data_IF_806798361298
#
_entry.id   IF_806798361298
#
_cell.length_a   1.000
_cell.length_b   1.000
_cell.length_c   1.000
_cell.angle_alpha   90.00
_cell.angle_beta   90.00
_cell.angle_gamma   90.00
#
_symmetry.space_group_name_H-M   'P 1'
#
loop_
_entity.id
_entity.type
_entity.pdbx_description
1 polymer ?
#
# COMPACT_ATOMS: atom_id res chain seq x y z
N UNK A 1 12.90 1.13 8.07
CA UNK A 1 11.80 0.54 8.73
C UNK A 1 10.65 0.89 8.69
N UNK A 2 9.45 -0.08 8.21
CA UNK A 2 8.04 0.07 7.60
C UNK A 2 7.08 0.28 9.02
N UNK A 3 6.43 1.59 9.23
CA UNK A 3 5.82 2.07 10.07
C UNK A 3 4.56 2.99 9.57
N UNK A 4 3.29 3.13 10.22
CA UNK A 4 2.35 3.50 9.85
C UNK A 4 1.98 4.67 10.81
N UNK A 5 1.63 6.01 10.19
CA UNK A 5 1.70 7.48 10.85
C UNK A 5 0.05 8.11 10.57
N UNK A 6 -0.63 7.91 11.24
CA UNK A 6 -1.95 8.12 11.37
C UNK A 6 -1.85 9.59 11.60
N UNK A 7 -2.20 10.42 11.10
CA UNK A 7 -2.75 11.96 10.40
C UNK A 7 -4.06 11.99 10.32
N UNK A 8 -4.31 12.94 11.81
CA UNK A 8 -5.23 13.97 11.37
C UNK A 8 -5.35 15.27 11.39
N UNK A 9 -5.92 15.82 10.00
CA UNK A 9 -5.56 17.19 9.71
C UNK A 9 -6.74 17.88 10.68
N UNK A 10 -6.50 19.15 11.30
CA UNK A 10 -7.47 19.51 12.59
C UNK A 10 -8.99 19.60 11.85
N UNK A 11 -9.23 19.43 10.58
CA UNK A 11 -10.57 19.81 9.62
C UNK A 11 -11.30 18.54 9.29
N UNK A 12 -10.64 17.66 9.74
CA UNK A 12 -10.51 16.01 8.69
C UNK A 12 -10.15 15.00 9.83
N UNK A 13 -11.54 15.07 10.66
CA UNK A 13 -10.94 13.60 12.40
C UNK A 13 -10.48 12.42 10.61
N UNK A 14 -9.25 11.94 11.10
CA UNK A 14 -8.69 10.34 10.89
C UNK A 14 -8.85 9.80 9.55
N UNK A 15 -9.05 10.92 8.51
CA UNK A 15 -9.47 9.95 7.48
C UNK A 15 -8.12 9.64 6.42
N UNK A 16 -6.62 9.59 7.15
CA UNK A 16 -5.29 9.58 6.48
C UNK A 16 -4.64 8.80 7.17
N UNK A 17 -3.50 7.54 6.63
CA UNK A 17 -2.75 6.94 7.14
C UNK A 17 -1.37 6.95 6.29
N UNK A 18 -0.73 7.28 6.65
CA UNK A 18 0.87 7.49 6.01
C UNK A 18 1.73 5.97 6.12
N UNK A 19 1.91 5.60 5.23
CA UNK A 19 2.69 4.30 5.22
C UNK A 19 3.99 4.93 5.20
N UNK A 20 5.26 4.50 5.77
CA UNK A 20 6.77 4.94 5.56
C UNK A 20 7.50 4.23 6.11
N UNK A 21 8.79 4.28 5.48
CA UNK A 21 9.95 3.84 5.14
C UNK A 21 11.36 4.77 5.32
N UNK A 22 11.68 4.00 6.35
CA UNK A 22 12.81 4.77 6.99
C UNK A 22 12.86 6.63 7.01
N UNK A 23 11.60 6.87 7.49
CA UNK A 23 11.55 8.18 7.94
C UNK A 23 10.71 8.93 6.47
N UNK A 24 11.09 8.19 5.40
CA UNK A 24 10.02 8.53 4.03
C UNK A 24 8.76 8.15 3.79
N UNK A 25 8.04 8.98 3.78
CA UNK A 25 6.42 8.91 3.22
C UNK A 25 6.51 7.95 1.98
N UNK A 26 5.89 6.71 2.30
CA UNK A 26 6.12 6.07 0.34
C UNK A 26 4.48 6.06 -0.53
N UNK A 27 3.39 6.01 0.73
CA UNK A 27 2.36 5.47 0.12
C UNK A 27 1.45 6.69 1.28
N UNK A 28 0.16 6.91 0.83
CA UNK A 28 -0.63 7.31 1.76
C UNK A 28 -2.21 6.33 1.78
N UNK A 29 -2.69 6.31 2.14
CA UNK A 29 -4.59 5.78 2.62
C UNK A 29 -5.34 6.52 2.99
N UNK A 30 -6.23 6.76 2.26
CA UNK A 30 -7.73 8.03 2.49
C UNK A 30 -8.56 7.28 2.39
N UNK A 31 -9.49 7.85 3.40
CA UNK A 31 -10.93 7.01 3.59
C UNK A 31 -12.05 8.32 3.26
N UNK A 32 -11.42 9.51 2.36
CA UNK A 32 -12.66 10.13 1.91
C UNK A 32 -13.88 10.32 0.96
N UNK A 33 -13.78 8.78 0.33
CA UNK A 33 -14.69 8.17 -0.01
C UNK A 33 -15.92 7.29 0.97
N UNK A 34 -15.42 7.72 2.09
CA UNK A 34 -15.86 6.78 3.58
C UNK A 34 -15.19 5.32 3.31
N UNK A 35 -15.44 3.99 4.23
CA UNK A 35 -14.91 3.03 4.82
C UNK A 35 -14.95 2.20 3.64
N UNK A 36 -16.04 2.13 2.78
CA UNK A 36 -16.24 1.04 1.54
C UNK A 36 -15.58 1.72 0.37
N UNK A 37 -14.90 2.61 0.31
CA UNK A 37 -14.32 3.22 -0.98
C UNK A 37 -12.67 4.10 -0.74
N UNK A 38 -11.97 3.37 0.41
CA UNK A 38 -10.61 3.75 0.63
C UNK A 38 -10.04 3.74 -0.71
N UNK A 39 -8.86 4.56 -0.63
CA UNK A 39 -8.04 4.85 -1.71
C UNK A 39 -6.15 4.28 -1.02
N UNK A 40 -5.48 3.86 -2.41
CA UNK A 40 -4.09 3.94 -1.78
C UNK A 40 -3.26 4.88 -2.77
N UNK A 41 -2.35 5.79 -2.02
CA UNK A 41 -1.40 6.60 -3.00
C UNK A 41 -0.10 6.09 -3.22
N UNK A 42 0.50 5.37 -4.29
CA UNK A 42 1.75 5.42 -3.75
C UNK A 42 2.65 6.25 -4.40
N UNK A 43 3.96 7.12 -3.36
CA UNK A 43 4.20 8.62 -4.00
C UNK A 43 5.22 8.61 -4.51
N UNK A 44 5.83 9.02 -5.65
CA UNK A 44 6.82 8.64 -6.47
C UNK A 44 8.39 8.64 -5.68
N UNK A 45 9.14 8.01 -6.18
CA UNK A 45 10.70 8.14 -5.65
C UNK A 45 11.40 8.58 -7.07
N UNK A 46 12.02 9.79 -6.39
CA UNK A 46 13.15 10.36 -7.30
C UNK A 46 12.82 10.95 -8.43
N UNK A 47 12.87 11.01 -9.65
CA UNK A 47 11.99 12.09 -10.61
C UNK A 47 10.59 11.94 -12.11
N UNK A 48 10.03 10.78 -10.54
CA UNK A 48 8.67 10.29 -11.14
C UNK A 48 8.17 11.77 -10.60
N UNK A 49 7.15 12.07 -11.81
CA UNK A 49 6.12 13.46 -11.41
C UNK A 49 5.04 13.23 -11.21
N UNK A 50 4.27 12.13 -10.35
CA UNK A 50 3.27 12.18 -10.66
C UNK A 50 3.09 10.54 -9.52
N UNK A 51 1.80 10.83 -8.74
CA UNK A 51 1.80 9.63 -7.40
C UNK A 51 0.48 8.91 -8.30
N UNK A 52 0.47 7.50 -7.97
CA UNK A 52 -0.46 6.14 -8.82
C UNK A 52 -1.28 6.23 -7.55
N UNK A 53 -2.78 6.15 -7.56
CA UNK A 53 -3.58 6.22 -6.98
C UNK A 53 -4.62 4.80 -7.35
N UNK A 54 -5.00 4.13 -6.34
CA UNK A 54 -5.73 2.79 -6.56
C UNK A 54 -6.71 2.80 -5.34
N UNK A 55 -7.76 2.24 -5.66
CA UNK A 55 -8.69 1.70 -4.74
C UNK A 55 -8.34 0.42 -3.63
N UNK A 56 -7.74 0.58 -2.38
CA UNK A 56 -7.18 -0.01 -1.64
C UNK A 56 -7.23 -1.73 -1.42
N UNK A 57 -8.61 -1.70 -1.44
CA UNK A 57 -9.06 -3.57 -2.11
C UNK A 57 -8.74 -4.07 -3.01
N UNK A 58 -8.50 -3.60 -3.69
CA UNK A 58 -7.94 -3.87 -5.61
C UNK A 58 -6.21 -4.20 -5.31
N UNK A 59 -5.73 -3.19 -4.82
CA UNK A 59 -4.28 -3.20 -4.41
C UNK A 59 -3.73 -4.07 -3.75
N UNK A 60 -4.53 -4.26 -2.19
CA UNK A 60 -4.34 -5.72 -0.97
C UNK A 60 -4.39 -6.62 -2.05
N UNK A 61 -5.45 -7.13 -2.86
CA UNK A 61 -5.81 -8.32 -3.50
C UNK A 61 -4.62 -8.51 -4.51
N UNK A 62 -4.51 -8.02 -5.17
CA UNK A 62 -3.29 -7.76 -6.54
C UNK A 62 -1.76 -8.61 -5.55
N UNK A 63 -1.57 -7.75 -4.75
CA UNK A 63 -0.34 -8.05 -3.63
C UNK A 63 -0.54 -9.36 -3.15
N UNK A 64 -1.51 -9.61 -2.55
CA UNK A 64 -1.83 -10.90 -1.86
C UNK A 64 -1.42 -12.03 -2.70
N UNK A 65 -2.35 -12.22 -3.67
CA UNK A 65 -2.03 -13.14 -5.42
C UNK A 65 -0.55 -12.93 -5.90
N UNK A 66 0.71 -12.00 -5.75
CA UNK A 66 1.18 -12.33 -6.27
C UNK A 66 1.72 -12.83 -5.31
N UNK A 67 2.09 -12.85 -4.53
CA UNK A 67 2.91 -13.35 -2.62
C UNK A 67 2.54 -15.05 -2.76
N UNK A 68 1.20 -15.29 -3.14
CA UNK A 68 0.88 -16.91 -3.30
C UNK A 68 1.58 -17.55 -4.65
N UNK A 69 1.13 -17.06 -5.49
CA UNK A 69 1.80 -17.29 -6.49
C UNK A 69 3.54 -17.77 -6.72
N UNK A 70 3.96 -16.47 -6.19
CA UNK A 70 5.44 -16.67 -6.33
C UNK A 70 5.54 -17.61 -4.70
N UNK A 71 5.41 -18.02 -3.92
CA UNK A 71 5.26 -18.84 -2.95
C UNK A 71 5.22 -20.35 -3.67
N UNK A 72 4.12 -20.55 -4.18
CA UNK A 72 4.15 -21.89 -4.90
C UNK A 72 4.92 -21.92 -5.86
N UNK A 73 5.34 -21.19 -6.97
CA UNK A 73 6.43 -20.94 -7.83
C UNK A 73 7.54 -21.72 -6.68
N UNK A 74 8.15 -21.29 -6.06
CA UNK A 74 8.99 -21.63 -4.94
C UNK A 74 9.00 -23.26 -4.53
N UNK A 75 8.24 -23.30 -4.15
CA UNK A 75 7.77 -24.97 -3.00
C UNK A 75 7.66 -25.88 -4.41
N UNK A 76 7.75 -25.81 -6.02
CA UNK A 76 8.18 -26.18 -6.78
C UNK A 76 9.29 -27.21 -7.15
N UNK A 77 10.30 -25.83 -6.86
CA UNK A 77 12.07 -26.71 -7.03
C UNK A 77 12.58 -26.94 -6.02
N UNK A 78 11.80 -27.29 -4.60
CA UNK A 78 12.52 -28.10 -3.72
C UNK A 78 11.76 -29.43 -3.63
N UNK A 79 11.16 -30.14 -4.58
CA UNK A 79 10.40 -31.58 -4.89
C UNK A 79 11.08 -32.33 -5.72
N UNK A 80 12.40 -31.65 -6.03
CA UNK A 80 12.86 -32.13 -6.98
C UNK A 80 14.23 -32.89 -6.46
N UNK A 81 14.15 -34.00 -5.63
CA UNK A 81 15.05 -34.87 -4.99
C UNK A 81 15.48 -36.44 -4.77
#
# INVERSE_FOLDING_TARGET
MLYIRYCSDLDYEEMVADICFDNQQIAIISQDGGVGNMKIEILPSGDADEALSFPLDEFINILSDARQKLAKMHTKFDVIE
#
